data_IF_233914973360
#
_entry.id   IF_233914973360
#
_cell.length_a   1.000
_cell.length_b   1.000
_cell.length_c   1.000
_cell.angle_alpha   90.00
_cell.angle_beta   90.00
_cell.angle_gamma   90.00
#
_symmetry.space_group_name_H-M   'P 1'
#
loop_
_entity.id
_entity.type
_entity.pdbx_description
1 polymer ?
#
# COMPACT_ATOMS: atom_id res chain seq x y z
N UNK A 1 4.63 -21.79 1.56
CA UNK A 1 3.63 -21.09 1.56
C UNK A 1 3.33 -20.63 -0.07
N UNK A 2 2.23 -21.30 -0.29
CA UNK A 2 1.81 -21.06 -1.81
C UNK A 2 0.37 -19.94 -2.35
N UNK A 3 0.23 -19.89 -3.56
CA UNK A 3 -0.98 -18.52 -3.87
C UNK A 3 -2.03 -18.67 -2.45
N UNK A 4 -2.38 -16.93 -2.33
CA UNK A 4 -3.74 -17.11 -1.36
C UNK A 4 -4.52 -16.03 -2.01
N UNK A 5 -5.54 -15.87 -1.21
CA UNK A 5 -6.69 -15.02 -1.41
C UNK A 5 -6.34 -14.09 -0.06
N UNK A 6 -6.45 -12.49 -0.51
CA UNK A 6 -6.07 -11.68 0.51
C UNK A 6 -6.65 -10.66 0.36
N UNK A 7 -7.50 -10.40 1.28
CA UNK A 7 -7.99 -8.88 1.92
C UNK A 7 -7.05 -8.05 2.61
N UNK A 8 -7.11 -7.01 2.05
CA UNK A 8 -5.58 -5.76 2.54
C UNK A 8 -6.49 -4.65 2.94
N UNK A 9 -6.64 -4.60 3.73
CA UNK A 9 -7.14 -3.16 4.89
C UNK A 9 -6.10 -2.25 4.85
N UNK A 10 -6.20 -0.46 4.40
CA UNK A 10 -5.20 0.08 4.55
C UNK A 10 -6.28 1.62 4.44
N UNK A 11 -6.02 2.71 5.68
CA UNK A 11 -6.46 3.92 5.52
C UNK A 11 -5.38 4.73 4.94
N UNK A 12 -3.89 4.44 4.13
CA UNK A 12 -3.77 4.80 3.05
C UNK A 12 -4.20 4.93 1.56
N UNK A 13 -4.78 5.95 1.17
CA UNK A 13 -5.66 6.41 0.42
C UNK A 13 -4.46 6.45 -0.73
N UNK A 14 -3.31 6.85 -0.40
CA UNK A 14 -1.82 6.72 -1.85
C UNK A 14 -1.76 5.22 -1.78
N UNK A 15 -2.02 4.13 -1.00
CA UNK A 15 -1.69 2.81 -1.50
C UNK A 15 -2.95 2.61 -2.46
N UNK A 16 -3.71 2.32 -1.64
CA UNK A 16 -5.12 2.05 -2.15
C UNK A 16 -5.62 2.61 -4.05
N UNK A 17 -5.62 3.85 -3.60
CA UNK A 17 -5.57 4.45 -5.32
C UNK A 17 -4.92 3.88 -6.03
N UNK A 18 -3.49 3.70 -5.63
CA UNK A 18 -2.48 3.11 -6.73
C UNK A 18 -2.81 1.69 -7.58
N UNK A 19 -3.45 1.11 -6.72
CA UNK A 19 -4.27 -0.60 -6.99
C UNK A 19 -5.31 -0.35 -7.41
N UNK A 20 -6.08 0.48 -6.82
CA UNK A 20 -8.09 0.63 -7.99
C UNK A 20 -7.58 1.76 -8.56
N UNK A 21 -7.04 2.46 -9.07
CA UNK A 21 -6.90 3.62 -9.92
C UNK A 21 -6.25 3.31 -11.05
N UNK A 22 -5.76 2.32 -11.15
CA UNK A 22 -4.42 2.05 -12.48
C UNK A 22 -3.52 2.79 -12.71
N UNK A 23 -3.17 3.36 -11.12
CA UNK A 23 -1.76 4.13 -11.06
C UNK A 23 -0.46 3.16 -11.49
N UNK A 24 -0.56 1.96 -11.02
CA UNK A 24 0.30 1.47 -11.23
C UNK A 24 1.10 1.05 -12.48
N UNK A 25 -0.17 0.50 -13.48
CA UNK A 25 0.44 0.38 -14.79
C UNK A 25 0.91 1.80 -15.52
N UNK A 26 0.53 2.90 -15.56
CA UNK A 26 0.71 3.87 -16.01
C UNK A 26 2.08 4.24 -15.56
N UNK A 27 2.65 4.40 -14.16
CA UNK A 27 3.95 4.26 -13.79
C UNK A 27 4.32 3.45 -14.51
N UNK A 28 4.38 2.35 -14.41
CA UNK A 28 4.98 1.23 -14.92
C UNK A 28 5.63 1.26 -16.70
N UNK A 29 4.56 2.29 -17.75
CA UNK A 29 4.53 1.86 -18.74
C UNK A 29 5.64 3.39 -19.39
N UNK A 30 5.38 4.94 -17.97
CA UNK A 30 5.91 5.72 -18.43
C UNK A 30 7.36 6.09 -17.73
N UNK A 31 7.78 4.64 -17.17
CA UNK A 31 9.36 4.55 -16.40
C UNK A 31 9.40 5.43 -15.10
N UNK A 32 8.33 5.11 -14.38
CA UNK A 32 8.23 5.29 -12.69
C UNK A 32 8.13 6.93 -12.50
N UNK A 33 7.46 7.85 -13.38
CA UNK A 33 7.06 8.96 -13.54
C UNK A 33 5.36 9.57 -13.14
N UNK A 34 4.92 10.42 -12.30
CA UNK A 34 3.98 10.47 -11.90
C UNK A 34 3.24 11.76 -13.22
N UNK A 35 2.13 11.65 -13.31
CA UNK A 35 1.46 12.60 -14.10
C UNK A 35 2.27 14.22 -14.27
N UNK A 36 2.80 14.53 -13.43
CA UNK A 36 3.55 15.64 -13.24
C UNK A 36 5.14 15.79 -13.48
N UNK A 37 4.83 14.49 -14.47
CA UNK A 37 6.71 14.12 -15.03
C UNK A 37 8.26 14.17 -13.86
N UNK A 38 7.38 13.95 -12.94
CA UNK A 38 8.23 14.23 -11.70
C UNK A 38 8.43 11.92 -11.07
N UNK A 39 9.60 11.65 -10.85
CA UNK A 39 9.76 10.50 -10.16
C UNK A 39 8.48 10.24 -8.96
N UNK A 40 8.13 8.72 -9.09
CA UNK A 40 7.27 8.43 -8.24
C UNK A 40 7.87 8.09 -6.82
N UNK A 41 7.44 8.47 -5.61
CA UNK A 41 7.73 8.25 -4.85
C UNK A 41 7.88 6.80 -4.23
N UNK A 42 8.71 6.74 -3.54
CA UNK A 42 9.23 5.06 -3.16
C UNK A 42 9.01 4.02 -4.08
N UNK A 43 9.57 4.23 -5.50
CA UNK A 43 9.05 3.30 -6.64
C UNK A 43 10.03 2.01 -6.08
N UNK A 44 11.39 1.94 -5.03
CA UNK A 44 11.99 0.51 -4.64
C UNK A 44 10.55 -0.15 -4.11
N UNK A 45 10.02 0.30 -2.79
CA UNK A 45 9.28 -0.28 -1.95
C UNK A 45 8.02 -1.04 -3.09
N UNK A 46 7.51 0.04 -3.95
CA UNK A 46 6.67 -0.10 -4.98
C UNK A 46 7.03 -1.62 -6.01
N UNK A 47 8.37 -1.48 -6.19
CA UNK A 47 8.35 -2.88 -6.83
C UNK A 47 8.43 -3.86 -5.94
N UNK A 48 8.98 -4.00 -4.85
CA UNK A 48 9.28 -5.27 -3.82
C UNK A 48 7.51 -5.55 -3.36
N UNK A 49 6.81 -4.61 -3.62
CA UNK A 49 4.76 -4.83 -3.11
C UNK A 49 4.13 -5.61 -4.32
N UNK A 50 4.75 -5.30 -5.21
CA UNK A 50 4.14 -5.74 -7.07
C UNK A 50 4.47 -6.95 -6.87
N UNK A 51 5.82 -7.41 -7.08
CA UNK A 51 6.64 -8.75 -6.88
C UNK A 51 6.05 -9.24 -5.45
N UNK A 52 6.06 -9.49 -4.38
CA UNK A 52 4.80 -9.92 -3.57
C UNK A 52 3.48 -9.99 -3.65
N UNK A 53 2.94 -9.24 -4.16
CA UNK A 53 1.39 -9.16 -4.48
C UNK A 53 1.51 -10.06 -6.10
N UNK A 54 1.90 -10.37 -6.86
CA UNK A 54 1.80 -11.36 -7.80
C UNK A 54 1.32 -12.61 -8.15
N UNK A 55 1.89 -13.10 -6.83
CA UNK A 55 1.79 -14.26 -5.81
C UNK A 55 0.30 -14.88 -6.12
N UNK A 56 -0.20 -13.49 -5.64
CA UNK A 56 -1.57 -13.63 -4.53
C UNK A 56 -3.09 -13.15 -5.29
N UNK A 57 -4.24 -13.41 -5.27
CA UNK A 57 -5.09 -12.84 -5.68
C UNK A 57 -5.59 -11.41 -4.51
N UNK A 58 -5.33 -10.78 -4.37
CA UNK A 58 -5.36 -9.64 -3.36
C UNK A 58 -5.96 -8.40 -4.02
N UNK A 59 -7.22 -8.43 -3.01
CA UNK A 59 -8.18 -7.12 -3.00
C UNK A 59 -7.96 -6.47 -2.05
N UNK A 60 -7.84 -4.80 -2.43
CA UNK A 60 -7.07 -3.80 -2.09
C UNK A 60 -8.07 -2.98 -1.05
N UNK A 61 -8.59 -3.08 0.05
CA UNK A 61 -9.96 -2.09 0.65
C UNK A 61 -8.76 -0.76 1.10
N UNK A 62 -9.87 0.19 0.53
CA UNK A 62 -9.73 1.52 1.56
C UNK A 62 -10.25 1.84 2.86
N UNK A 63 -9.88 1.50 4.35
CA UNK A 63 -10.81 2.33 4.88
C UNK A 63 -10.36 3.63 5.49
N UNK A 64 -11.03 4.27 6.27
CA UNK A 64 -11.25 5.69 6.89
C UNK A 64 -10.56 5.31 8.14
N UNK A 65 -9.39 6.33 7.93
CA UNK A 65 -8.29 6.31 9.27
C UNK A 65 -9.37 6.76 10.46
N UNK A 66 -8.72 6.33 11.97
CA UNK A 66 -9.37 6.78 12.95
C UNK A 66 -10.99 6.73 13.45
N UNK A 67 -11.66 6.30 11.92
CA UNK A 67 -13.11 5.96 12.39
C UNK A 67 -13.76 4.86 13.10
N UNK A 68 -12.68 4.33 14.25
CA UNK A 68 -13.57 3.28 15.10
C UNK A 68 -13.00 1.63 14.68
N UNK A 69 -12.50 1.73 13.72
CA UNK A 69 -11.95 0.13 13.17
C UNK A 69 -10.99 -0.34 14.21
N UNK A 70 -11.60 -1.78 15.27
CA UNK A 70 -10.69 -1.89 15.71
C UNK A 70 -9.81 -2.49 15.75
N UNK A 71 -9.00 -2.79 14.52
CA UNK A 71 -8.18 -3.82 13.39
C UNK A 71 -6.85 -2.47 13.33
N UNK A 72 -7.84 -1.16 12.53
CA UNK A 72 -6.60 0.13 12.26
C UNK A 72 -6.05 0.91 13.65
N UNK A 73 -7.01 0.88 14.21
CA UNK A 73 -6.64 1.54 15.83
C UNK A 73 -5.38 0.37 16.57
N UNK A 74 -5.21 -0.81 16.52
CA UNK A 74 -4.51 -1.42 16.49
C UNK A 74 -3.18 -1.65 16.32
N UNK A 75 -3.81 -1.56 14.94
CA UNK A 75 -1.95 -1.52 13.49
C UNK A 75 -1.54 0.33 14.05
N UNK A 76 -2.46 1.33 14.48
CA UNK A 76 -1.75 2.48 14.67
C UNK A 76 -1.26 2.10 16.13
N UNK A 77 -1.57 1.94 16.90
CA UNK A 77 -1.20 1.68 18.26
C UNK A 77 0.49 0.66 18.14
N UNK A 78 0.43 -0.36 17.32
CA UNK A 78 1.52 -1.11 17.19
C UNK A 78 2.53 0.17 16.30
N UNK A 79 2.47 0.65 15.60
CA UNK A 79 3.37 1.43 14.65
C UNK A 79 4.12 2.80 15.63
N UNK A 80 2.99 3.23 16.61
CA UNK A 80 3.63 3.46 17.42
C UNK A 80 4.58 3.51 18.62
N UNK A 81 4.55 2.27 18.99
CA UNK A 81 4.98 1.56 19.81
C UNK A 81 6.04 1.20 19.19
N UNK A 82 7.00 0.85 18.11
CA UNK A 82 8.07 0.27 17.45
C UNK A 82 8.60 1.85 16.80
N UNK A 83 7.77 2.60 16.69
CA UNK A 83 8.14 4.19 16.32
C UNK A 83 9.36 4.69 17.98
N UNK A 84 8.65 4.31 19.06
CA UNK A 84 9.78 4.78 20.27
C UNK A 84 10.54 3.71 20.42
N UNK A 85 10.57 2.68 19.96
CA UNK A 85 11.32 2.02 20.32
C UNK A 85 12.71 2.19 19.17
N UNK A 86 12.58 3.20 18.32
CA UNK A 86 13.55 3.26 17.28
C UNK A 86 14.12 4.83 17.83
N UNK A 87 13.10 5.59 18.48
CA UNK A 87 13.79 6.72 19.22
C UNK A 87 14.48 6.87 20.40
#
# INVERSE_FOLDING_TARGET
DGPARVELHTDSRYLANAFNQGWLENWQENGWKTASKKPVKNKDLWQKLLAAAEAHEVEWIWVEGHAGDPLNERVDDMVGQARAEFE
#
